data_IF_106072893289
#
_entry.id   IF_106072893289
#
_cell.length_a   1.000
_cell.length_b   1.000
_cell.length_c   1.000
_cell.angle_alpha   90.00
_cell.angle_beta   90.00
_cell.angle_gamma   90.00
#
_symmetry.space_group_name_H-M   'P 1'
#
loop_
_entity.id
_entity.type
_entity.pdbx_description
1 polymer ?
#
# COMPACT_ATOMS: atom_id res chain seq x y z
N UNK A 1 16.44 22.70 -9.66
CA UNK A 1 16.41 22.94 -11.03
C UNK A 1 18.39 22.29 -11.45
N UNK A 2 18.40 21.43 -11.95
CA UNK A 2 19.27 21.03 -12.44
C UNK A 2 20.25 22.03 -13.20
N UNK A 3 21.62 21.94 -12.65
CA UNK A 3 22.28 22.83 -14.30
C UNK A 3 22.73 22.20 -15.13
N UNK A 4 22.44 22.69 -16.31
CA UNK A 4 22.69 21.92 -17.87
C UNK A 4 24.51 21.62 -17.43
N UNK A 5 24.49 20.44 -17.83
CA UNK A 5 25.75 20.22 -18.73
C UNK A 5 26.65 21.40 -19.24
N UNK A 6 27.87 21.68 -19.04
CA UNK A 6 28.51 23.08 -20.30
C UNK A 6 28.84 22.04 -20.92
N UNK A 7 28.52 22.98 -22.15
CA UNK A 7 29.32 22.57 -23.54
C UNK A 7 30.90 22.87 -23.86
N UNK A 8 31.41 22.15 -23.66
CA UNK A 8 32.50 22.70 -23.64
C UNK A 8 33.20 23.51 -24.94
N UNK A 9 33.17 22.83 -26.13
CA UNK A 9 33.06 23.80 -27.40
C UNK A 9 31.72 23.90 -28.11
N UNK A 10 31.10 24.41 -28.78
CA UNK A 10 29.89 24.86 -28.99
C UNK A 10 29.70 25.21 -31.56
N UNK A 11 31.08 24.69 -31.31
CA UNK A 11 31.75 25.30 -32.69
C UNK A 11 30.92 23.79 -33.44
N UNK A 12 29.87 23.84 -34.80
CA UNK A 12 29.65 22.80 -35.15
C UNK A 12 30.75 22.92 -36.73
N UNK A 13 30.10 21.95 -37.44
CA UNK A 13 30.99 21.71 -38.82
C UNK A 13 31.35 22.72 -39.74
N UNK A 14 30.05 23.31 -39.71
CA UNK A 14 29.92 24.85 -40.85
C UNK A 14 30.74 26.31 -40.29
N UNK A 15 31.00 26.40 -38.33
CA UNK A 15 31.84 26.82 -37.72
C UNK A 15 32.88 26.73 -38.73
N UNK A 16 33.60 25.65 -38.21
CA UNK A 16 35.14 24.92 -38.63
C UNK A 16 35.22 24.92 -40.09
N UNK A 17 34.17 25.00 -41.15
CA UNK A 17 35.07 25.22 -42.41
C UNK A 17 34.80 26.66 -42.72
N UNK A 18 34.05 27.97 -41.92
CA UNK A 18 34.16 29.09 -42.06
C UNK A 18 34.99 29.54 -41.68
N UNK A 19 35.97 29.09 -40.50
CA UNK A 19 36.75 29.79 -39.39
C UNK A 19 38.28 28.97 -40.77
N UNK A 20 38.14 27.88 -41.04
CA UNK A 20 39.45 27.68 -41.68
C UNK A 20 39.44 28.46 -43.17
N UNK A 21 38.45 28.31 -44.00
CA UNK A 21 37.92 29.62 -45.56
C UNK A 21 38.85 30.78 -45.08
N UNK A 22 38.26 31.40 -43.66
CA UNK A 22 38.85 32.97 -43.51
C UNK A 22 40.38 32.96 -43.05
N UNK A 23 40.87 31.65 -42.91
CA UNK A 23 42.14 31.76 -41.79
C UNK A 23 43.33 31.98 -43.95
N UNK A 24 42.20 31.24 -44.79
CA UNK A 24 43.01 30.87 -46.43
C UNK A 24 44.06 32.18 -46.73
N UNK A 25 43.61 33.54 -46.49
CA UNK A 25 44.52 34.37 -47.17
C UNK A 25 45.64 34.92 -46.63
N UNK A 26 45.94 34.21 -45.04
CA UNK A 26 47.05 34.33 -44.03
C UNK A 26 48.00 33.49 -44.41
N UNK A 27 47.43 32.27 -44.37
CA UNK A 27 48.78 31.09 -44.23
C UNK A 27 48.52 30.57 -45.87
N UNK A 28 47.79 30.57 -47.11
CA UNK A 28 48.26 29.90 -48.20
C UNK A 28 47.40 31.47 -49.56
N UNK A 29 48.29 32.31 -49.42
CA UNK A 29 47.52 33.45 -50.26
C UNK A 29 47.78 33.14 -51.89
N UNK A 30 48.31 32.14 -52.16
CA UNK A 30 48.93 31.41 -53.99
C UNK A 30 47.30 31.00 -54.15
N UNK A 31 46.46 30.36 -52.91
CA UNK A 31 45.21 29.62 -53.43
C UNK A 31 44.16 30.52 -53.46
N UNK A 32 43.51 30.08 -54.54
CA UNK A 32 42.68 30.86 -55.31
C UNK A 32 41.73 31.17 -55.99
N UNK A 33 41.04 29.64 -55.80
CA UNK A 33 40.17 28.82 -56.08
C UNK A 33 39.37 28.05 -54.85
N UNK A 34 38.42 28.70 -54.15
CA UNK A 34 37.71 28.76 -52.81
C UNK A 34 36.33 28.10 -53.30
N UNK A 35 36.29 27.47 -54.73
CA UNK A 35 34.60 26.69 -54.75
C UNK A 35 34.55 25.76 -54.54
N UNK A 36 33.33 24.64 -54.10
CA UNK A 36 33.28 23.72 -53.26
C UNK A 36 34.14 22.59 -54.22
N UNK A 37 34.07 23.01 -55.46
CA UNK A 37 34.41 21.57 -55.89
C UNK A 37 36.13 21.64 -55.67
N UNK A 38 36.66 22.40 -55.12
CA UNK A 38 38.23 22.60 -55.24
C UNK A 38 38.42 21.49 -54.27
N UNK A 39 39.59 20.42 -54.82
CA UNK A 39 40.23 19.11 -53.65
C UNK A 39 40.51 19.90 -52.44
N UNK A 40 41.33 21.20 -51.81
CA UNK A 40 41.67 21.83 -51.05
C UNK A 40 40.43 22.16 -49.96
N UNK A 41 39.43 22.68 -50.59
CA UNK A 41 38.03 23.20 -49.52
C UNK A 41 37.12 21.78 -49.57
N UNK A 42 37.42 20.68 -50.08
CA UNK A 42 37.39 19.13 -49.71
C UNK A 42 37.68 18.46 -48.86
N UNK A 43 39.26 18.81 -48.53
CA UNK A 43 40.14 18.30 -47.26
C UNK A 43 39.91 19.14 -46.18
N UNK A 44 39.32 20.32 -46.48
CA UNK A 44 38.80 21.40 -44.95
C UNK A 44 37.62 21.16 -44.63
N UNK A 45 36.71 20.49 -45.61
CA UNK A 45 35.81 19.94 -44.80
C UNK A 45 35.90 18.75 -44.53
N UNK A 46 36.36 17.58 -44.62
CA UNK A 46 37.30 15.99 -44.24
C UNK A 46 37.40 16.55 -42.85
N UNK A 47 38.49 17.69 -42.38
CA UNK A 47 39.05 18.22 -41.45
C UNK A 47 37.96 18.62 -40.43
N UNK A 48 37.42 19.60 -40.73
CA UNK A 48 35.79 19.63 -40.10
C UNK A 48 35.08 18.85 -39.63
N UNK A 49 34.64 18.00 -40.13
CA UNK A 49 34.03 16.74 -39.91
C UNK A 49 34.90 15.74 -38.51
N UNK A 50 35.71 15.72 -39.05
CA UNK A 50 36.76 14.82 -38.15
C UNK A 50 36.78 15.31 -36.27
N UNK A 51 36.60 17.09 -36.58
CA UNK A 51 37.17 17.92 -35.62
C UNK A 51 35.94 17.89 -34.74
N UNK A 52 34.21 17.87 -35.55
CA UNK A 52 33.24 17.88 -35.01
C UNK A 52 33.51 16.53 -34.14
N UNK A 53 33.39 15.32 -34.74
CA UNK A 53 33.68 14.54 -34.02
C UNK A 53 34.48 14.20 -33.11
N UNK A 54 35.42 14.81 -32.86
CA UNK A 54 36.01 15.33 -31.36
C UNK A 54 35.86 16.23 -30.65
N UNK A 55 35.00 16.70 -30.74
CA UNK A 55 34.26 17.68 -30.05
C UNK A 55 33.05 17.14 -29.56
N UNK A 56 32.22 16.61 -29.86
CA UNK A 56 31.47 15.87 -29.27
C UNK A 56 31.71 15.22 -28.10
N UNK A 57 32.88 14.09 -28.46
CA UNK A 57 33.88 13.28 -27.40
C UNK A 57 33.84 13.99 -26.41
N UNK A 58 34.34 15.35 -26.85
CA UNK A 58 35.11 16.07 -25.73
C UNK A 58 33.50 16.48 -24.83
N UNK A 59 32.49 17.16 -25.26
CA UNK A 59 30.97 17.49 -24.38
C UNK A 59 30.96 16.12 -23.89
N UNK A 60 31.02 14.60 -23.67
CA UNK A 60 30.62 13.55 -23.17
C UNK A 60 31.59 14.14 -21.66
N UNK A 61 33.05 14.89 -21.73
CA UNK A 61 33.42 14.39 -20.42
C UNK A 61 33.09 15.22 -19.27
N UNK A 62 32.17 15.93 -18.97
CA UNK A 62 32.01 16.65 -17.89
C UNK A 62 30.54 15.77 -17.28
N UNK A 63 29.82 14.63 -18.16
CA UNK A 63 28.84 13.51 -17.56
C UNK A 63 29.87 12.55 -17.05
N UNK A 64 30.78 12.22 -17.95
CA UNK A 64 31.62 11.01 -17.00
C UNK A 64 32.08 11.07 -16.02
N UNK A 65 33.18 12.62 -15.82
CA UNK A 65 33.96 13.09 -14.54
C UNK A 65 32.16 12.93 -13.29
N UNK A 66 31.26 13.35 -13.70
CA UNK A 66 30.02 13.60 -12.62
C UNK A 66 29.62 12.51 -12.45
N UNK A 67 29.32 11.45 -13.21
CA UNK A 67 29.30 10.19 -12.61
C UNK A 67 30.65 9.67 -12.08
N UNK A 68 31.83 9.64 -12.53
CA UNK A 68 33.16 9.28 -11.54
C UNK A 68 33.16 10.02 -10.16
N UNK A 69 32.90 10.90 -9.90
CA UNK A 69 32.59 12.24 -8.86
C UNK A 69 31.65 11.43 -7.75
N UNK A 70 30.69 10.84 -8.06
CA UNK A 70 29.66 10.09 -7.42
C UNK A 70 30.19 8.76 -7.00
N UNK A 71 30.95 7.99 -8.41
CA UNK A 71 31.61 6.39 -7.70
C UNK A 71 32.72 7.08 -6.60
N UNK A 72 33.47 7.84 -6.72
CA UNK A 72 34.43 8.59 -6.00
C UNK A 72 34.16 8.92 -4.45
N UNK A 73 32.73 9.02 -4.51
CA UNK A 73 32.08 9.81 -2.84
C UNK A 73 31.09 8.44 -2.38
N UNK A 74 31.14 7.48 -3.35
CA UNK A 74 30.47 6.25 -3.07
C UNK A 74 29.04 5.66 -2.96
N UNK A 75 28.42 7.13 -3.81
CA UNK A 75 27.07 7.00 -4.60
C UNK A 75 27.24 6.14 -5.22
N UNK A 76 26.08 5.37 -4.89
CA UNK A 76 25.62 4.11 -5.78
C UNK A 76 24.02 4.19 -5.71
N UNK A 77 23.76 3.85 -6.61
CA UNK A 77 22.01 3.47 -7.86
C UNK A 77 21.31 2.85 -6.21
N UNK A 78 20.51 3.12 -6.13
CA UNK A 78 19.41 2.49 -5.30
C UNK A 78 19.27 0.86 -6.21
N UNK A 79 19.23 -0.30 -5.15
CA UNK A 79 18.23 -1.24 -6.16
C UNK A 79 16.55 -1.07 -6.08
N UNK A 80 16.56 -1.61 -7.53
CA UNK A 80 15.14 -1.92 -7.08
C UNK A 80 14.60 -2.30 -5.83
N UNK A 81 13.34 -1.53 -5.83
CA UNK A 81 12.82 -1.61 -4.73
C UNK A 81 11.22 -2.86 -4.76
N UNK A 82 10.78 -4.34 -4.19
CA UNK A 82 9.67 -4.68 -4.48
C UNK A 82 8.31 -4.01 -4.27
N UNK A 83 7.23 -4.51 -5.48
CA UNK A 83 6.39 -3.86 -5.69
C UNK A 83 5.61 -4.40 -3.80
N UNK A 84 4.75 -3.66 -3.64
CA UNK A 84 4.25 -3.98 -2.21
C UNK A 84 2.98 -3.84 -1.99
N UNK A 85 1.64 -4.59 -1.29
CA UNK A 85 0.26 -3.84 -1.54
C UNK A 85 -0.08 -5.11 -0.26
N UNK A 86 -1.03 -5.12 -0.39
CA UNK A 86 -2.51 -5.51 0.55
C UNK A 86 -3.01 -6.63 -0.15
N UNK A 87 -3.10 -8.25 0.39
CA UNK A 87 -4.27 -9.14 -0.17
C UNK A 87 -5.03 -9.78 0.77
N UNK A 88 -6.47 -9.65 0.53
CA UNK A 88 -7.66 -10.44 1.48
C UNK A 88 -7.80 -11.52 1.16
N UNK A 89 -7.65 -12.71 1.82
CA UNK A 89 -7.76 -14.03 1.79
C UNK A 89 -9.20 -14.18 2.69
N UNK A 90 -9.97 -14.36 1.64
CA UNK A 90 -11.78 -14.85 2.10
C UNK A 90 -11.80 -16.24 2.27
N UNK A 91 -12.60 -16.75 3.34
CA UNK A 91 -13.02 -17.83 3.61
C UNK A 91 -13.96 -18.27 2.30
N UNK A 92 -14.12 -20.14 1.93
CA UNK A 92 -14.79 -20.26 1.25
C UNK A 92 -16.18 -20.71 1.92
N UNK A 93 -15.87 -20.91 3.19
CA UNK A 93 -17.57 -21.02 4.24
C UNK A 93 -17.28 -20.55 5.47
N UNK A 94 -17.89 -20.06 6.13
CA UNK A 94 -17.53 -19.35 7.35
C UNK A 94 -16.94 -20.34 8.28
N UNK A 95 -15.80 -19.89 9.25
CA UNK A 95 -15.14 -20.77 10.14
C UNK A 95 -15.93 -21.60 11.45
N UNK A 96 -15.68 -23.02 11.79
CA UNK A 96 -16.60 -23.35 12.65
C UNK A 96 -15.69 -22.41 13.91
N UNK A 97 -16.91 -22.79 14.80
CA UNK A 97 -16.76 -21.76 16.11
C UNK A 97 -15.91 -22.40 16.96
N UNK A 98 -14.55 -21.85 16.86
CA UNK A 98 -13.18 -22.40 17.64
C UNK A 98 -12.05 -22.59 17.03
N UNK A 99 -12.58 -22.39 15.48
CA UNK A 99 -11.57 -22.46 14.35
C UNK A 99 -10.52 -21.57 13.89
N UNK A 100 -9.60 -21.87 14.47
CA UNK A 100 -8.52 -20.75 13.83
C UNK A 100 -7.98 -21.08 12.28
N UNK A 101 -7.79 -20.47 11.34
CA UNK A 101 -6.96 -20.77 10.02
C UNK A 101 -6.30 -19.93 10.51
N UNK A 102 -4.51 -20.60 9.85
CA UNK A 102 -3.16 -19.66 9.65
C UNK A 102 -3.25 -19.88 8.13
N UNK A 103 -2.14 -18.46 7.79
CA UNK A 103 -1.68 -17.69 6.63
C UNK A 103 -0.33 -17.83 6.87
N UNK A 104 0.30 -18.94 6.66
CA UNK A 104 2.11 -18.56 6.89
C UNK A 104 2.28 -17.88 6.77
N UNK A 105 3.65 -16.89 7.38
CA UNK A 105 4.35 -16.42 6.70
C UNK A 105 4.96 -16.90 5.39
N UNK A 106 5.44 -16.22 3.77
CA UNK A 106 5.60 -16.71 3.08
C UNK A 106 4.98 -17.45 2.28
N UNK A 107 3.62 -17.51 2.26
CA UNK A 107 3.14 -17.85 1.66
C UNK A 107 2.64 -17.33 -0.38
N UNK A 108 2.62 -18.04 -1.55
CA UNK A 108 3.21 -17.40 -2.68
C UNK A 108 1.43 -16.89 -3.18
N UNK A 109 0.92 -15.94 -3.87
CA UNK A 109 -0.07 -15.67 -4.13
C UNK A 109 0.40 -14.61 -5.18
N UNK A 110 -0.01 -15.59 -6.63
CA UNK A 110 0.24 -14.87 -8.06
C UNK A 110 -0.88 -14.62 -8.87
N UNK A 111 -0.69 -13.33 -9.70
CA UNK A 111 -1.51 -12.83 -10.66
C UNK A 111 -2.33 -14.08 -11.66
N UNK A 112 -3.21 -13.80 -12.53
CA UNK A 112 -3.82 -14.83 -12.88
C UNK A 112 -2.63 -14.99 -14.58
N UNK A 113 -2.58 -16.09 -14.83
CA UNK A 113 -1.41 -16.18 -16.02
C UNK A 113 -2.02 -16.02 -17.01
N UNK A 114 -1.69 -15.14 -18.30
CA UNK A 114 -2.60 -15.13 -19.49
C UNK A 114 -1.62 -15.93 -20.75
N UNK A 115 -2.10 -15.98 -21.94
CA UNK A 115 -1.06 -16.29 -23.16
C UNK A 115 0.06 -14.83 -23.23
N UNK A 116 -0.39 -14.03 -22.52
CA UNK A 116 0.79 -12.68 -22.90
C UNK A 116 1.23 -11.84 -21.83
N UNK A 117 0.81 -13.00 -20.59
CA UNK A 117 1.74 -11.82 -19.18
C UNK A 117 2.17 -12.99 -18.48
N UNK A 118 2.93 -13.47 -18.03
CA UNK A 118 3.14 -14.09 -16.68
C UNK A 118 3.10 -13.66 -15.58
N UNK A 119 2.43 -15.21 -14.51
CA UNK A 119 2.09 -14.36 -13.40
C UNK A 119 2.73 -13.91 -12.81
N UNK A 120 2.39 -12.80 -12.01
CA UNK A 120 3.72 -11.81 -11.15
C UNK A 120 3.23 -12.70 -9.70
N UNK A 121 4.18 -12.84 -9.10
CA UNK A 121 4.22 -13.47 -7.89
C UNK A 121 4.21 -12.57 -6.60
N UNK A 122 3.58 -12.37 -5.86
CA UNK A 122 3.58 -12.19 -4.39
C UNK A 122 3.51 -12.99 -2.81
N UNK A 123 4.30 -12.62 -2.23
CA UNK A 123 4.48 -13.07 -1.16
C UNK A 123 3.98 -12.78 0.35
N UNK A 124 3.33 -13.44 1.33
CA UNK A 124 2.99 -12.89 2.64
C UNK A 124 4.48 -12.58 3.37
N UNK A 125 4.53 -11.26 4.03
CA UNK A 125 5.05 -10.37 4.70
C UNK A 125 5.29 -11.07 6.56
N UNK A 126 4.30 -11.59 6.73
CA UNK A 126 3.86 -12.29 8.03
C UNK A 126 2.83 -13.26 8.07
N UNK A 127 2.79 -14.16 9.45
CA UNK A 127 2.28 -15.25 9.64
C UNK A 127 0.60 -14.37 9.58
N UNK A 128 -0.11 -14.89 9.78
CA UNK A 128 -1.61 -14.15 9.92
C UNK A 128 -2.32 -15.35 10.66
N UNK A 129 -3.45 -15.24 10.92
CA UNK A 129 -4.52 -16.32 11.75
C UNK A 129 -6.01 -15.55 11.72
N UNK A 130 -6.77 -16.05 11.16
CA UNK A 130 -8.15 -15.72 11.03
C UNK A 130 -8.81 -16.42 12.10
N UNK A 131 -9.45 -15.38 12.77
CA UNK A 131 -9.74 -15.65 14.45
C UNK A 131 -11.25 -15.72 14.13
N UNK A 132 -12.11 -16.22 15.09
CA UNK A 132 -13.37 -16.92 15.53
C UNK A 132 -13.51 -15.41 16.76
N UNK A 133 -14.83 -14.64 15.85
CA UNK A 133 -14.74 -13.17 16.93
C UNK A 133 -15.58 -13.75 18.25
N UNK A 134 -15.14 -13.71 18.85
CA UNK A 134 -16.32 -14.15 20.20
C UNK A 134 -16.94 -12.74 21.10
N UNK A 135 -18.04 -12.44 20.55
CA UNK A 135 -18.64 -10.82 21.55
C UNK A 135 -18.47 -11.05 22.80
N UNK A 136 -17.90 -10.36 23.41
CA UNK A 136 -17.90 -10.02 24.97
C UNK A 136 -19.18 -9.10 25.71
N UNK A 137 -19.05 -7.90 24.82
CA UNK A 137 -19.89 -6.97 25.43
C UNK A 137 -20.45 -6.29 23.99
N UNK A 138 -21.52 -5.51 24.51
CA UNK A 138 -22.65 -5.09 23.72
C UNK A 138 -23.28 -3.43 24.81
N UNK A 139 -22.13 -2.27 24.46
CA UNK A 139 -22.90 -1.33 25.24
C UNK A 139 -23.75 -0.18 24.35
N UNK A 140 -24.41 1.11 25.20
CA UNK A 140 -24.93 1.80 24.68
C UNK A 140 -24.04 3.08 25.06
N UNK A 141 -24.01 4.40 24.88
CA UNK A 141 -23.69 5.76 25.29
C UNK A 141 -24.80 6.94 24.71
N UNK A 142 -25.34 7.64 25.39
CA UNK A 142 -25.82 9.11 24.96
C UNK A 142 -24.81 10.02 24.91
N UNK A 143 -23.51 10.43 25.55
CA UNK A 143 -22.92 11.58 25.70
C UNK A 143 -21.22 10.69 25.94
N UNK A 144 -21.12 9.67 25.38
CA UNK A 144 -19.38 9.25 25.42
C UNK A 144 -19.20 9.06 26.91
N UNK A 145 -19.45 8.90 28.04
CA UNK A 145 -19.40 9.10 29.34
C UNK A 145 -20.15 8.11 29.58
N UNK A 146 -21.36 7.64 30.14
CA UNK A 146 -22.37 6.79 30.65
C UNK A 146 -22.42 5.93 29.74
N UNK A 147 -22.67 4.99 30.35
CA UNK A 147 -22.92 3.47 29.47
C UNK A 147 -23.50 2.36 30.09
N UNK A 148 -24.23 2.25 29.31
CA UNK A 148 -25.65 0.96 29.41
C UNK A 148 -25.03 -0.53 28.95
N UNK A 149 -25.03 -1.18 29.67
CA UNK A 149 -24.73 -2.60 29.45
C UNK A 149 -26.05 -3.79 28.90
N UNK A 150 -25.99 -4.00 27.81
CA UNK A 150 -26.96 -4.99 27.05
C UNK A 150 -26.73 -6.13 26.67
N UNK A 151 -25.27 -6.57 27.37
CA UNK A 151 -24.71 -7.83 26.85
C UNK A 151 -25.18 -9.06 26.99
N UNK A 152 -26.44 -8.98 28.27
CA UNK A 152 -26.94 -9.79 28.68
C UNK A 152 -28.20 -10.10 27.98
N UNK A 153 -28.74 -8.61 27.42
CA UNK A 153 -30.11 -8.83 26.53
C UNK A 153 -30.11 -9.25 25.80
N UNK A 154 -28.20 -9.09 24.60
CA UNK A 154 -28.01 -9.95 23.70
C UNK A 154 -28.10 -11.43 23.24
N UNK A 155 -28.25 -11.73 24.93
CA UNK A 155 -28.20 -12.92 24.91
C UNK A 155 -29.41 -14.07 25.56
N UNK A 156 -30.61 -13.34 25.74
CA UNK A 156 -32.03 -13.41 26.08
C UNK A 156 -33.03 -12.63 25.27
N UNK A 157 -32.24 -12.81 23.83
CA UNK A 157 -33.39 -11.85 22.97
C UNK A 157 -33.91 -10.78 23.59
N UNK A 158 -33.25 -9.93 24.42
CA UNK A 158 -34.47 -9.07 24.84
C UNK A 158 -33.95 -7.51 23.88
N UNK A 159 -34.80 -6.71 23.17
CA UNK A 159 -34.54 -6.07 21.92
C UNK A 159 -34.14 -4.64 23.02
N UNK A 160 -32.87 -4.03 22.41
CA UNK A 160 -32.48 -2.60 23.11
C UNK A 160 -32.40 -1.79 21.74
N UNK A 161 -32.43 -0.71 22.22
CA UNK A 161 -31.81 0.96 21.33
C UNK A 161 -30.64 1.04 21.23
N UNK A 162 -30.32 1.15 19.56
CA UNK A 162 -28.88 0.86 19.42
C UNK A 162 -28.75 2.43 19.69
N UNK A 163 -29.09 3.28 19.53
CA UNK A 163 -29.18 4.88 20.16
C UNK A 163 -29.96 5.55 20.76
N UNK A 164 -30.15 6.35 21.41
CA UNK A 164 -31.46 7.55 21.85
C UNK A 164 -32.41 7.79 20.73
N UNK A 165 -33.71 7.98 20.79
CA UNK A 165 -34.83 8.51 20.24
C UNK A 165 -34.98 10.24 20.33
N UNK A 166 -34.59 11.02 19.06
CA UNK A 166 -33.79 10.76 17.93
C UNK A 166 -32.30 10.40 18.28
N UNK A 167 -31.91 9.69 17.06
CA UNK A 167 -30.26 9.55 17.21
C UNK A 167 -29.52 10.45 16.95
N UNK A 168 -28.82 10.64 18.31
CA UNK A 168 -27.80 12.43 17.89
C UNK A 168 -26.20 12.14 17.91
N UNK A 169 -25.35 12.24 17.64
CA UNK A 169 -23.80 12.71 17.94
C UNK A 169 -24.04 13.23 19.65
N UNK A 170 -23.28 13.02 20.59
CA UNK A 170 -21.73 11.76 20.65
C UNK A 170 -22.36 10.33 20.92
N UNK A 171 -23.80 9.82 20.67
CA UNK A 171 -24.16 9.04 20.48
C UNK A 171 -23.63 7.20 20.00
N UNK A 172 -23.11 6.63 20.59
CA UNK A 172 -22.74 5.30 19.96
C UNK A 172 -23.16 3.80 20.66
N UNK A 173 -22.90 3.26 19.48
CA UNK A 173 -23.30 1.58 19.78
C UNK A 173 -22.03 0.74 19.95
N UNK A 174 -21.51 0.19 20.76
CA UNK A 174 -20.42 -0.45 21.33
C UNK A 174 -20.35 -2.29 21.46
N UNK A 175 -19.26 -2.40 20.08
CA UNK A 175 -19.49 -3.98 20.58
C UNK A 175 -17.27 -4.14 20.76
N UNK A 176 -17.18 -4.79 22.00
CA UNK A 176 -16.03 -5.39 22.53
C UNK A 176 -16.13 -7.32 22.17
N UNK A 177 -14.65 -7.22 21.54
CA UNK A 177 -14.21 -9.09 21.25
C UNK A 177 -13.13 -8.67 22.17
N UNK A 178 -13.37 -10.49 22.49
CA UNK A 178 -11.96 -11.27 23.04
C UNK A 178 -11.03 -10.98 22.57
N UNK A 179 -10.81 -11.54 20.84
CA UNK A 179 -9.73 -11.44 20.27
C UNK A 179 -8.96 -10.09 19.56
N UNK A 180 -7.59 -10.45 19.17
CA UNK A 180 -7.19 -9.25 17.98
C UNK A 180 -7.89 -9.61 16.77
N UNK A 181 -8.75 -9.02 16.77
CA UNK A 181 -9.63 -8.85 14.76
C UNK A 181 -8.63 -8.12 14.09
N UNK A 182 -7.55 -7.24 14.31
CA UNK A 182 -6.94 -6.40 13.61
C UNK A 182 -6.99 -6.96 11.79
N UNK A 183 -7.08 -5.92 11.15
CA UNK A 183 -6.86 -6.52 9.86
C UNK A 183 -7.97 -7.85 9.17
N UNK A 184 -9.11 -8.37 9.72
CA UNK A 184 -10.41 -8.99 9.83
C UNK A 184 -11.19 -8.64 9.10
N UNK A 185 -11.62 -9.25 7.80
CA UNK A 185 -13.51 -9.18 7.49
C UNK A 185 -14.24 -9.60 8.55
N UNK A 186 -14.51 -8.80 9.33
CA UNK A 186 -15.52 -8.78 10.43
C UNK A 186 -17.10 -9.13 9.49
N UNK A 187 -17.84 -9.56 9.58
CA UNK A 187 -19.50 -9.97 9.20
C UNK A 187 -20.21 -9.98 10.72
N UNK A 188 -21.15 -9.04 11.11
CA UNK A 188 -22.02 -8.43 12.22
C UNK A 188 -23.31 -9.19 11.33
N UNK A 189 -24.24 -10.35 12.11
CA UNK A 189 -25.42 -10.61 11.54
C UNK A 189 -26.20 -10.32 12.85
N UNK A 190 -27.06 -9.46 12.38
CA UNK A 190 -28.05 -8.43 13.23
C UNK A 190 -29.64 -9.27 13.11
N UNK A 191 -30.18 -9.21 13.96
CA UNK A 191 -31.74 -9.22 14.26
C UNK A 191 -32.28 -7.99 14.72
N UNK A 192 -32.99 -7.10 13.60
CA UNK A 192 -33.71 -5.86 13.73
C UNK A 192 -35.12 -5.80 13.16
N UNK A 193 -35.58 -4.98 14.89
CA UNK A 193 -37.10 -5.16 14.67
C UNK A 193 -38.02 -3.99 13.24
N UNK A 194 -37.25 -3.21 12.85
CA UNK A 194 -37.48 -2.57 11.83
C UNK A 194 -37.99 -1.25 12.46
N UNK A 195 -37.75 -0.94 13.25
CA UNK A 195 -38.10 0.53 13.99
C UNK A 195 -37.56 1.71 12.94
N UNK A 196 -36.53 2.06 12.60
CA UNK A 196 -35.86 2.94 12.11
C UNK A 196 -36.11 3.78 11.20
N UNK A 197 -37.41 4.74 11.23
CA UNK A 197 -37.89 5.41 10.36
C UNK A 197 -37.54 7.04 9.73
N UNK A 198 -37.62 7.15 8.52
CA UNK A 198 -36.80 8.67 8.00
C UNK A 198 -35.94 8.08 7.51
N UNK A 199 -34.77 7.18 6.94
CA UNK A 199 -33.65 7.35 6.17
C UNK A 199 -33.92 6.73 4.82
N UNK A 200 -32.59 6.78 4.13
CA UNK A 200 -32.68 5.72 2.72
C UNK A 200 -31.98 4.88 3.31
N UNK A 201 -32.35 3.66 3.17
CA UNK A 201 -32.14 2.29 3.41
C UNK A 201 -30.26 2.29 2.17
N UNK A 202 -30.33 2.47 1.29
CA UNK A 202 -29.19 2.50 0.46
C UNK A 202 -27.61 3.07 0.76
N UNK A 203 -28.07 4.67 1.69
CA UNK A 203 -27.40 4.98 1.90
C UNK A 203 -27.66 5.55 3.92
N UNK A 204 -27.73 4.67 4.65
CA UNK A 204 -28.00 4.92 5.81
C UNK A 204 -26.76 5.95 6.48
N UNK A 205 -27.59 6.97 7.65
CA UNK A 205 -27.01 7.41 8.20
C UNK A 205 -25.91 6.85 9.23
N UNK A 206 -25.34 5.89 9.62
CA UNK A 206 -24.48 5.69 10.05
C UNK A 206 -23.02 5.84 10.02
N UNK A 207 -21.78 5.82 10.92
CA UNK A 207 -20.63 5.16 10.64
C UNK A 207 -20.80 4.28 11.60
N UNK A 208 -19.16 3.27 11.08
CA UNK A 208 -18.47 2.46 12.14
C UNK A 208 -17.40 3.13 11.69
N UNK A 209 -16.98 2.82 13.35
CA UNK A 209 -15.10 2.95 13.53
C UNK A 209 -14.92 1.85 14.61
N UNK A 210 -12.91 1.21 14.28
CA UNK A 210 -12.62 0.70 15.41
C UNK A 210 -11.63 1.32 16.06
N UNK A 211 -11.68 0.92 17.44
CA UNK A 211 -10.56 1.97 17.98
C UNK A 211 -9.01 1.24 17.40
N UNK A 212 -8.23 2.38 17.18
CA UNK A 212 -6.97 2.24 16.69
C UNK A 212 -5.94 2.52 18.18
N UNK A 213 -5.44 1.89 19.14
CA UNK A 213 -4.64 2.08 20.11
C UNK A 213 -3.50 2.78 20.12
N UNK A 214 -2.89 2.46 18.84
CA UNK A 214 -1.28 3.26 18.72
C UNK A 214 -1.45 4.85 18.51
N UNK A 215 -2.40 5.13 17.89
CA UNK A 215 -2.93 6.29 17.77
C UNK A 215 -4.13 7.43 18.82
N UNK A 216 -4.43 6.51 19.66
CA UNK A 216 -5.69 6.30 20.71
C UNK A 216 -6.64 7.03 20.04
N UNK A 217 -6.99 6.61 19.07
CA UNK A 217 -8.20 7.45 18.11
C UNK A 217 -9.43 6.24 17.72
N UNK A 218 -10.36 6.67 17.45
CA UNK A 218 -11.38 5.80 16.32
C UNK A 218 -11.44 5.97 15.08
N UNK A 219 -10.94 5.29 14.16
CA UNK A 219 -10.88 5.29 13.10
C UNK A 219 -11.95 4.93 12.27
N UNK A 220 -12.58 5.56 10.95
CA UNK A 220 -13.25 5.02 10.40
C UNK A 220 -13.42 3.87 9.50
N UNK A 221 -14.38 2.94 10.06
CA UNK A 221 -14.08 1.11 9.18
C UNK A 221 -14.85 1.63 7.67
N UNK A 222 -14.13 1.03 6.37
CA UNK A 222 -14.72 0.76 5.34
C UNK A 222 -15.83 -0.69 5.13
N UNK A 223 -17.13 -0.30 5.07
CA UNK A 223 -18.16 -1.23 5.40
C UNK A 223 -18.21 -1.78 3.47
N UNK A 224 -18.23 -2.70 3.88
CA UNK A 224 -18.28 -3.76 2.23
C UNK A 224 -19.47 -3.84 1.55
N UNK A 225 -20.31 -4.09 2.76
CA UNK A 225 -22.07 -4.05 2.38
C UNK A 225 -22.72 -4.03 3.73
N UNK A 226 -23.75 -3.87 3.43
CA UNK A 226 -25.27 -3.75 4.32
C UNK A 226 -26.33 -4.02 4.29
N UNK A 227 -26.73 -5.08 4.53
CA UNK A 227 -27.99 -6.04 4.03
C UNK A 227 -28.89 -5.79 4.86
N UNK A 228 -28.42 -5.06 6.29
CA UNK A 228 -29.61 -4.63 6.90
C UNK A 228 -30.65 -3.44 6.94
N UNK A 229 -30.04 -2.46 5.53
CA UNK A 229 -30.80 -1.42 5.65
C UNK A 229 -30.52 -0.51 6.17
N UNK A 230 -29.46 -0.02 6.62
CA UNK A 230 -29.51 1.14 8.14
C UNK A 230 -29.94 0.33 9.26
N UNK A 231 -29.68 -0.69 9.66
CA UNK A 231 -30.45 -1.20 10.73
C UNK A 231 -32.14 -1.86 11.01
N UNK A 232 -32.74 -1.56 9.96
CA UNK A 232 -33.87 -1.98 9.81
C UNK A 232 -34.52 -2.87 9.57
N UNK A 233 -33.88 -3.82 9.53
CA UNK A 233 -34.26 -5.41 9.00
C UNK A 233 -33.50 -6.52 9.44
N UNK A 234 -33.52 -7.86 9.57
CA UNK A 234 -32.68 -8.68 9.39
C UNK A 234 -31.65 -8.65 8.34
N UNK A 235 -30.14 -8.98 8.59
CA UNK A 235 -29.20 -9.08 7.67
C UNK A 235 -28.20 -9.13 8.69
N UNK A 236 -26.86 -8.38 7.13
CA UNK A 236 -25.38 -8.59 7.83
C UNK A 236 -24.56 -7.20 7.51
N UNK A 237 -24.12 -7.05 8.26
CA UNK A 237 -22.74 -5.54 7.73
C UNK A 237 -21.66 -6.32 7.87
N UNK A 238 -20.55 -6.14 7.01
CA UNK A 238 -19.35 -7.26 6.79
C UNK A 238 -18.38 -5.62 6.74
N UNK A 239 -17.54 -5.56 7.79
CA UNK A 239 -16.89 -4.34 7.83
C UNK A 239 -15.29 -5.11 7.63
N UNK A 240 -14.33 -4.43 7.14
CA UNK A 240 -12.96 -4.44 6.98
C UNK A 240 -12.36 -3.81 8.41
N UNK A 241 -11.68 -4.36 9.25
CA UNK A 241 -11.07 -4.09 10.49
C UNK A 241 -9.45 -3.59 9.68
N UNK A 242 -8.98 -2.29 10.08
CA UNK A 242 -7.66 -1.68 10.11
C UNK A 242 -6.60 -2.94 10.81
N UNK A 243 -5.01 -2.47 10.35
CA UNK A 243 -4.46 -3.07 11.08
C UNK A 243 -4.28 -2.40 11.82
N UNK A 244 -3.48 -3.02 13.50
CA UNK A 244 -3.16 -2.72 14.65
C UNK A 244 -4.12 -1.85 15.35
N UNK A 245 -5.14 -2.36 15.70
CA UNK A 245 -6.62 -2.92 16.83
C UNK A 245 -5.54 -3.18 18.30
N UNK A 246 -6.01 -2.27 19.06
CA UNK A 246 -5.68 -2.07 20.47
C UNK A 246 -6.64 -3.00 21.44
N UNK A 247 -6.67 -3.78 22.35
CA UNK A 247 -6.83 -3.50 23.26
C UNK A 247 -7.31 -2.37 24.41
N UNK A 248 -8.97 -2.46 24.61
CA UNK A 248 -8.94 -1.26 25.48
C UNK A 248 -9.71 -1.31 26.94
N UNK A 249 -9.98 -0.96 28.13
CA UNK A 249 -10.82 -0.86 28.90
C UNK A 249 -11.90 0.30 28.60
N UNK A 250 -12.93 0.53 27.87
CA UNK A 250 -13.84 1.04 28.36
C UNK A 250 -15.41 0.84 29.54
N UNK A 251 -15.61 1.41 30.75
CA UNK A 251 -16.24 1.71 31.88
C UNK A 251 -16.21 0.29 32.38
N UNK A 252 -14.93 0.12 32.76
CA UNK A 252 -14.53 -1.33 33.44
C UNK A 252 -14.16 -2.48 32.74
N UNK A 253 -14.98 -2.46 31.22
CA UNK A 253 -14.78 -3.40 30.54
C UNK A 253 -13.88 -3.56 29.69
N UNK A 254 -13.14 -4.83 29.93
CA UNK A 254 -12.06 -4.93 28.87
C UNK A 254 -12.18 -5.54 27.70
N UNK A 255 -12.00 -5.35 26.19
CA UNK A 255 -11.76 -5.94 25.13
C UNK A 255 -10.55 -5.64 24.54
N UNK A 256 -10.03 -6.56 23.44
CA UNK A 256 -8.83 -6.61 22.36
C UNK A 256 -9.39 -6.02 21.46
N UNK A 257 -10.76 -6.27 20.90
CA UNK A 257 -11.07 -5.69 19.36
C UNK A 257 -12.59 -4.28 20.30
N UNK A 258 -12.17 -3.35 19.76
CA UNK A 258 -13.83 -2.68 19.88
C UNK A 258 -14.27 -1.62 18.56
N UNK A 259 -15.12 -2.29 18.87
CA UNK A 259 -15.89 -1.56 17.20
C UNK A 259 -17.19 -1.24 17.68
N UNK A 260 -17.57 0.34 17.21
CA UNK A 260 -18.60 0.96 17.03
C UNK A 260 -19.28 1.62 15.98
N UNK A 261 -20.87 1.94 16.27
CA UNK A 261 -21.61 2.46 15.34
C UNK A 261 -22.15 3.68 16.03
N UNK A 262 -21.90 5.02 15.27
CA UNK A 262 -22.95 6.33 15.30
C UNK A 262 -23.48 6.44 14.38
N UNK A 263 -25.07 7.20 15.03
CA UNK A 263 -25.49 7.95 14.22
C UNK A 263 -25.23 9.40 13.59
N UNK A 264 -25.38 9.65 12.19
CA UNK A 264 -24.95 10.73 11.51
C UNK A 264 -25.86 11.85 11.72
N UNK A 265 -26.18 12.64 12.66
CA UNK A 265 -27.65 14.12 13.11
C UNK A 265 -27.29 14.74 11.91
N UNK A 266 -26.21 15.28 11.16
CA UNK A 266 -26.20 15.75 9.76
C UNK A 266 -25.86 15.61 8.63
N UNK A 267 -26.50 14.46 7.84
CA UNK A 267 -26.04 13.56 7.17
C UNK A 267 -26.19 14.85 5.18
N UNK A 268 -25.31 14.14 4.92
CA UNK A 268 -24.80 14.87 3.45
C UNK A 268 -26.15 15.41 2.82
N UNK A 269 -26.57 16.31 1.54
CA UNK A 269 -27.26 16.22 1.09
C UNK A 269 -28.38 15.46 0.59
N UNK A 270 -29.32 15.33 0.72
CA UNK A 270 -30.68 14.43 0.01
C UNK A 270 -30.33 13.53 1.46
N UNK A 271 -30.07 13.04 2.54
CA UNK A 271 -29.95 12.31 3.38
C UNK A 271 -30.53 12.84 4.22
N UNK A 272 -31.31 12.27 5.32
CA UNK A 272 -32.06 12.11 6.27
C UNK A 272 -31.84 11.15 7.62
N UNK A 273 -32.00 11.94 8.74
CA UNK A 273 -30.97 11.24 9.93
C UNK A 273 -32.25 10.89 10.27
N UNK A 274 -31.76 9.62 11.12
CA UNK A 274 -32.96 8.56 11.91
C UNK A 274 -34.03 9.68 12.53
N UNK A 275 -35.61 9.18 12.36
CA UNK A 275 -36.33 9.92 13.41
C UNK A 275 -36.60 8.88 15.00
N UNK A 276 -36.42 8.08 14.60
CA UNK A 276 -35.93 7.04 15.66
C UNK A 276 -34.96 5.49 15.53
N UNK A 277 -34.34 5.57 16.70
CA UNK A 277 -33.45 4.42 16.85
C UNK A 277 -33.99 3.16 16.47
N UNK A 278 -33.39 2.33 15.90
CA UNK A 278 -33.22 0.83 15.44
C UNK A 278 -33.14 0.25 16.67
N UNK A 279 -34.00 -1.21 16.58
CA UNK A 279 -33.92 -2.13 17.94
C UNK A 279 -33.24 -3.09 17.73
N UNK A 280 -32.45 -3.60 18.04
CA UNK A 280 -31.65 -4.79 17.97
C UNK A 280 -32.11 -5.50 18.96
N UNK A 281 -32.42 -7.02 18.54
CA UNK A 281 -32.90 -7.88 19.55
C UNK A 281 -31.75 -8.56 19.82
N UNK A 282 -30.31 -9.37 18.48
CA UNK A 282 -29.78 -10.02 18.30
C UNK A 282 -28.47 -9.71 17.65
N UNK A 283 -27.46 -9.88 18.23
CA UNK A 283 -25.85 -9.47 16.99
C UNK A 283 -25.19 -10.68 16.92
N UNK A 284 -25.13 -11.46 16.09
CA UNK A 284 -23.78 -12.30 15.74
C UNK A 284 -22.73 -12.05 15.09
N UNK A 285 -21.40 -12.58 15.38
CA UNK A 285 -20.24 -12.05 15.17
C UNK A 285 -19.47 -13.35 14.20
N UNK A 286 -18.85 -13.37 12.78
CA UNK A 286 -17.73 -13.93 12.46
C UNK A 286 -16.97 -13.62 11.49
N UNK A 287 -16.17 -14.14 11.08
CA UNK A 287 -15.04 -13.65 10.58
C UNK A 287 -14.67 -14.21 9.08
N UNK A 288 -14.69 -13.54 7.88
CA UNK A 288 -14.94 -14.32 7.10
C UNK A 288 -13.77 -14.16 6.26
N UNK A 289 -13.00 -13.47 6.57
CA UNK A 289 -11.42 -13.41 5.97
C UNK A 289 -10.12 -12.20 6.98
N UNK A 290 -9.30 -12.40 6.13
CA UNK A 290 -7.92 -11.40 6.97
C UNK A 290 -7.33 -10.50 5.73
N UNK A 291 -6.75 -9.89 5.84
CA UNK A 291 -6.17 -8.55 5.18
C UNK A 291 -4.34 -9.27 5.56
N UNK A 292 -3.61 -9.28 4.66
CA UNK A 292 -2.14 -9.40 4.82
C UNK A 292 -1.59 -8.82 3.52
N UNK A 293 -0.52 -8.50 4.66
CA UNK A 293 1.04 -8.00 3.76
C UNK A 293 1.46 -8.32 3.15
N UNK A 294 1.74 -8.05 1.52
CA UNK A 294 2.45 -8.77 0.98
C UNK A 294 3.54 -8.09 0.05
N UNK A 295 4.54 -8.54 -0.48
CA UNK A 295 5.64 -7.71 -1.19
C UNK A 295 6.03 -8.91 -2.92
N UNK A 296 6.12 -8.53 -3.70
CA UNK A 296 6.56 -9.00 -5.12
C UNK A 296 8.10 -9.32 -4.99
N UNK A 297 8.07 -10.74 -4.72
CA UNK A 297 9.36 -11.70 -3.73
C UNK A 297 9.14 -13.34 -4.06
N UNK A 298 10.09 -14.38 -4.40
CA UNK A 298 10.12 -15.28 -4.40
C UNK A 298 10.81 -15.62 -3.17
N UNK A 299 10.88 -17.01 -2.57
CA UNK A 299 11.77 -17.76 -1.50
C UNK A 299 12.63 -18.54 -2.57
N UNK A 300 13.96 -18.45 -2.57
CA UNK A 300 14.96 -19.58 -2.68
C UNK A 300 15.51 -19.83 -1.53
N UNK A 301 15.41 -21.52 -1.37
CA UNK A 301 15.92 -22.12 -0.39
C UNK A 301 17.36 -22.97 -0.81
N UNK A 302 17.85 -23.32 -0.23
CA UNK A 302 18.89 -24.34 -0.45
C UNK A 302 19.78 -23.85 -2.35
N UNK A 303 20.40 -23.19 -2.36
CA UNK A 303 20.55 -22.54 -3.51
C UNK A 303 22.12 -22.97 -3.22
N UNK A 304 22.48 -23.74 -4.59
CA UNK A 304 23.79 -23.81 -4.81
C UNK A 304 24.70 -22.82 -5.11
N UNK A 305 25.71 -22.49 -4.27
CA UNK A 305 26.48 -21.55 -4.44
C UNK A 305 28.38 -21.92 -4.77
N UNK A 306 28.30 -22.85 -4.70
CA UNK A 306 29.75 -23.41 -5.39
C UNK A 306 30.66 -24.21 -4.83
N UNK A 307 31.76 -24.81 -4.79
CA UNK A 307 32.15 -25.30 -3.57
C UNK A 307 33.73 -24.83 -2.87
N UNK A 308 33.91 -24.45 -1.67
CA UNK A 308 35.06 -24.08 -1.21
C UNK A 308 36.22 -24.72 -1.48
N UNK A 309 37.07 -24.10 -2.10
CA UNK A 309 38.80 -24.37 -1.67
C UNK A 309 39.47 -24.19 -0.75
N UNK A 310 39.03 -23.88 0.49
CA UNK A 310 39.40 -23.91 2.06
C UNK A 310 40.19 -22.50 2.04
N UNK A 311 40.22 -21.16 1.32
CA UNK A 311 40.58 -20.46 1.39
C UNK A 311 39.89 -19.11 1.31
N UNK A 312 40.21 -18.54 2.72
CA UNK A 312 39.50 -16.82 3.71
C UNK A 312 39.36 -16.32 2.24
N UNK A 313 38.00 -15.13 2.49
CA UNK A 313 37.91 -14.22 1.42
C UNK A 313 37.03 -14.87 0.23
N UNK A 314 36.96 -16.15 0.07
CA UNK A 314 36.42 -16.58 -0.89
C UNK A 314 34.65 -15.78 -1.42
N UNK A 315 34.40 -15.78 -2.54
CA UNK A 315 33.16 -14.77 -2.72
C UNK A 315 32.62 -15.84 -3.99
N UNK A 316 31.17 -15.89 -3.54
CA UNK A 316 30.33 -16.80 -4.55
C UNK A 316 29.46 -15.69 -4.88
N UNK A 317 28.56 -16.65 -6.17
CA UNK A 317 27.60 -15.68 -6.50
C UNK A 317 26.20 -16.11 -6.56
N UNK A 318 25.56 -16.12 -6.08
CA UNK A 318 23.91 -16.24 -6.35
C UNK A 318 23.68 -16.34 -7.90
N UNK A 319 23.03 -17.84 -8.34
CA UNK A 319 22.06 -17.46 -9.19
C UNK A 319 20.87 -16.50 -9.17
N UNK A 320 20.47 -16.31 -8.33
CA UNK A 320 19.51 -15.49 -8.03
C UNK A 320 19.85 -13.70 -8.17
N UNK A 321 19.47 -12.91 -8.25
CA UNK A 321 20.30 -11.86 -8.28
C UNK A 321 19.19 -10.39 -7.47
N UNK A 322 18.76 -9.68 -7.30
CA UNK A 322 17.99 -8.46 -6.59
C UNK A 322 17.43 -9.17 -5.37
N UNK A 323 18.52 -9.55 -4.45
CA UNK A 323 18.37 -10.01 -2.91
C UNK A 323 17.47 -9.04 -2.60
N UNK A 324 16.36 -9.39 -1.43
CA UNK A 324 15.97 -7.94 -0.62
C UNK A 324 16.84 -7.99 0.69
N UNK A 325 17.09 -6.55 0.81
CA UNK A 325 17.59 -5.99 2.18
C UNK A 325 17.21 -6.28 3.46
N UNK A 326 17.65 -7.50 4.48
CA UNK A 326 16.89 -8.16 5.82
C UNK A 326 15.94 -6.50 6.42
N UNK A 327 15.33 -6.79 6.64
CA UNK A 327 14.09 -5.65 7.14
C UNK A 327 14.13 -6.49 8.37
N UNK A 328 14.14 -7.64 8.78
CA UNK A 328 13.53 -8.30 9.59
C UNK A 328 14.42 -9.62 10.57
N UNK A 329 14.51 -10.02 11.13
CA UNK A 329 15.15 -11.43 12.26
C UNK A 329 15.20 -12.90 11.16
N UNK A 330 13.75 -12.72 10.67
CA UNK A 330 13.85 -13.17 9.94
C UNK A 330 14.40 -13.87 8.31
N UNK A 331 14.90 -12.24 7.87
CA UNK A 331 15.37 -12.32 6.71
C UNK A 331 16.85 -12.37 7.14
N UNK A 332 17.25 -13.61 7.23
CA UNK A 332 18.71 -13.85 7.24
C UNK A 332 19.71 -14.43 6.26
N UNK A 333 20.83 -13.83 5.51
CA UNK A 333 21.37 -14.62 4.34
C UNK A 333 22.52 -15.56 5.30
N UNK A 334 22.07 -16.90 5.50
CA UNK A 334 23.21 -18.16 6.34
C UNK A 334 23.84 -17.96 5.40
N UNK A 335 25.03 -18.41 5.49
CA UNK A 335 26.07 -18.85 4.88
C UNK A 335 27.24 -20.20 5.35
#
# INVERSE_FOLDING_TARGET
MYLPAPNLDDRHFQDLVDEAKRSIPRFCPSWTDHNVSDPGVTMIELFAWMVEQYLFRLNQVPDKNYITFLDLIGVRLQPAQPARGDVTFRLSAPSAPGRRISIPLWTEVATERTENEEAVTFTTQCEAVVLPPNLLWIQTTTDDNTFEDHSEAGRTDMPFNAWSTPPREPQAFYLGFDEDLSAHTLVLALECEGSGIGIRPEKPPWRWEAWRGNQLKWEPLRVASDTTRGLNKNGEVTLYLPYHCQGRRFDGREARTWVRCLPMDNPGPGESPYARSPRIRRIGASSIGITVPVAHASIIRDELLGVSNGRSAQRYRLQHSSVLKPEGPEEVVEV
#
